data_IF_825431645635
#
_entry.id   IF_825431645635
#
_cell.length_a   1.000
_cell.length_b   1.000
_cell.length_c   1.000
_cell.angle_alpha   90.00
_cell.angle_beta   90.00
_cell.angle_gamma   90.00
#
_symmetry.space_group_name_H-M   'P 1'
#
loop_
_entity.id
_entity.type
_entity.pdbx_description
1 polymer ?
#
# COMPACT_ATOMS: atom_id res chain seq x y z
N UNK A 1 20.30 8.25 35.34
CA UNK A 1 18.74 7.82 34.95
C UNK A 1 18.97 6.44 34.68
N UNK A 2 17.89 5.38 35.75
CA UNK A 2 17.74 4.18 35.39
C UNK A 2 16.82 3.95 34.10
N UNK A 3 17.48 3.48 32.81
CA UNK A 3 16.10 2.90 31.72
C UNK A 3 15.19 1.88 32.54
N UNK A 4 14.27 2.13 32.16
CA UNK A 4 13.08 1.30 32.40
C UNK A 4 12.77 0.31 31.61
N UNK A 5 13.15 -0.88 31.80
CA UNK A 5 12.78 -2.01 30.46
C UNK A 5 11.69 -2.13 30.11
N UNK A 6 10.72 -1.85 28.92
CA UNK A 6 9.71 -1.89 28.36
C UNK A 6 9.75 -3.51 28.40
N UNK A 7 8.84 -4.11 28.77
CA UNK A 7 9.08 -5.84 27.99
C UNK A 7 8.07 -5.77 27.12
N UNK A 8 8.57 -6.25 25.99
CA UNK A 8 7.67 -6.43 24.55
C UNK A 8 6.51 -7.39 25.01
N UNK A 9 5.30 -7.26 25.11
CA UNK A 9 4.43 -8.34 24.99
C UNK A 9 4.59 -9.57 24.13
N UNK A 10 4.41 -10.61 24.30
CA UNK A 10 4.80 -12.23 23.22
C UNK A 10 3.77 -11.69 22.24
N UNK A 11 4.23 -11.76 21.03
CA UNK A 11 3.89 -11.49 19.78
C UNK A 11 2.99 -12.62 19.64
N UNK A 12 1.53 -12.62 19.79
CA UNK A 12 0.12 -13.01 19.88
C UNK A 12 0.60 -13.30 17.84
N UNK A 13 0.83 -14.93 17.89
CA UNK A 13 0.70 -15.06 16.46
C UNK A 13 -0.49 -15.42 15.93
N UNK A 14 -0.72 -13.93 15.30
CA UNK A 14 -2.13 -13.75 14.78
C UNK A 14 -1.62 -14.54 13.36
N UNK A 15 -1.52 -15.88 13.32
CA UNK A 15 -2.01 -16.70 11.45
C UNK A 15 -3.37 -16.21 11.00
N UNK A 16 -3.91 -15.43 11.81
CA UNK A 16 -5.11 -14.88 10.74
C UNK A 16 -4.74 -15.06 9.38
N UNK A 17 -4.81 -15.80 8.49
CA UNK A 17 -4.29 -15.58 7.19
C UNK A 17 -6.26 -15.40 6.70
N UNK A 18 -6.21 -14.17 7.16
CA UNK A 18 -7.54 -13.73 6.42
C UNK A 18 -7.10 -13.86 4.85
N UNK A 19 -7.61 -14.63 3.66
CA UNK A 19 -7.27 -14.96 2.50
C UNK A 19 -7.54 -13.68 1.98
N UNK A 20 -5.38 -13.29 1.95
CA UNK A 20 -5.31 -12.07 0.91
C UNK A 20 -5.98 -12.29 -0.33
N UNK A 21 -7.18 -12.42 -0.94
CA UNK A 21 -7.77 -12.32 -2.21
C UNK A 21 -7.03 -11.06 -2.90
N UNK A 22 -5.93 -12.05 -3.98
CA UNK A 22 -5.05 -11.32 -5.07
C UNK A 22 -6.22 -10.49 -5.57
N UNK A 23 -6.91 -9.29 -4.80
CA UNK A 23 -7.81 -9.03 -5.58
C UNK A 23 -7.37 -7.55 -6.29
N UNK A 24 -7.27 -8.21 -7.61
CA UNK A 24 -6.84 -7.27 -8.82
C UNK A 24 -7.59 -5.92 -8.63
N UNK A 25 -6.48 -4.94 -7.51
CA UNK A 25 -6.68 -3.76 -6.90
C UNK A 25 -6.87 -2.80 -8.29
N UNK A 26 -7.57 -2.39 -8.85
CA UNK A 26 -7.36 -1.13 -10.12
C UNK A 26 -7.40 -1.92 -11.80
N UNK A 27 -7.83 -2.88 -11.84
CA UNK A 27 -8.57 -3.49 -12.93
C UNK A 27 -9.34 -2.33 -13.94
N UNK A 28 -9.28 -1.19 -14.21
CA UNK A 28 -10.25 -0.35 -14.42
C UNK A 28 -11.46 -1.24 -14.75
N UNK A 29 -11.87 -2.12 -14.16
CA UNK A 29 -13.29 -2.85 -14.45
C UNK A 29 -14.39 -3.03 -13.43
N UNK A 30 -15.14 -3.18 -13.35
CA UNK A 30 -16.68 -3.05 -12.32
C UNK A 30 -16.39 -4.46 -11.70
N UNK A 31 -16.22 -4.94 -10.20
CA UNK A 31 -16.49 -6.27 -9.82
C UNK A 31 -18.02 -6.70 -10.07
N UNK A 32 -18.68 -7.74 -9.79
CA UNK A 32 -19.50 -8.88 -10.01
C UNK A 32 -20.70 -7.82 -8.87
N UNK A 33 -20.41 -7.74 -7.70
CA UNK A 33 -21.04 -6.83 -6.95
C UNK A 33 -21.45 -5.36 -6.88
N UNK A 34 -20.74 -4.79 -7.91
CA UNK A 34 -20.76 -3.13 -8.12
C UNK A 34 -21.36 -2.84 -9.49
N UNK A 35 -21.94 -1.56 -9.69
CA UNK A 35 -23.23 -1.29 -10.43
C UNK A 35 -24.22 -2.02 -10.66
N UNK A 36 -24.47 -2.54 -9.88
CA UNK A 36 -25.77 -3.64 -9.91
C UNK A 36 -27.01 -2.58 -9.50
N UNK A 37 -27.03 -1.28 -9.39
CA UNK A 37 -28.15 -0.49 -10.01
C UNK A 37 -28.29 0.21 -11.33
N UNK A 38 -27.30 -0.11 -11.92
CA UNK A 38 -26.83 0.20 -13.63
C UNK A 38 -27.08 -0.62 -14.34
N UNK A 39 -28.17 0.11 -15.21
CA UNK A 39 -28.54 -1.01 -16.72
C UNK A 39 -27.42 -1.08 -17.42
N UNK A 40 -26.92 -2.12 -18.60
CA UNK A 40 -26.02 -2.65 -19.27
C UNK A 40 -25.67 -1.71 -19.49
N UNK A 41 -26.19 -0.38 -20.63
CA UNK A 41 -25.35 0.20 -21.15
C UNK A 41 -24.80 1.10 -20.25
N UNK A 42 -25.14 1.54 -18.92
CA UNK A 42 -24.27 2.55 -18.12
C UNK A 42 -23.45 2.24 -17.70
N UNK A 43 -23.41 0.29 -17.14
CA UNK A 43 -22.20 -0.19 -16.87
C UNK A 43 -20.97 -0.10 -17.87
N UNK A 44 -21.83 -0.40 -19.34
CA UNK A 44 -20.43 -0.67 -20.63
C UNK A 44 -19.98 0.97 -20.36
N UNK A 45 -20.99 1.85 -20.58
CA UNK A 45 -20.50 3.77 -20.19
C UNK A 45 -19.22 3.65 -19.48
N UNK A 46 -19.60 3.26 -17.95
CA UNK A 46 -18.62 3.43 -17.32
C UNK A 46 -17.07 2.11 -17.32
N UNK A 47 -17.43 1.24 -18.15
CA UNK A 47 -16.15 0.63 -18.13
C UNK A 47 -15.54 1.34 -19.17
N UNK A 48 -15.89 1.98 -20.29
CA UNK A 48 -15.36 2.50 -21.10
C UNK A 48 -14.69 3.87 -20.89
N UNK A 49 -15.66 4.58 -19.82
CA UNK A 49 -14.04 5.75 -18.65
C UNK A 49 -13.27 5.55 -18.37
N UNK A 50 -13.16 4.29 -17.78
CA UNK A 50 -12.27 3.67 -16.81
C UNK A 50 -11.11 3.26 -17.55
N UNK A 51 -11.24 2.56 -18.85
CA UNK A 51 -10.67 2.74 -19.57
C UNK A 51 -9.94 3.72 -20.23
N UNK A 52 -10.39 4.35 -20.53
CA UNK A 52 -10.04 5.69 -21.00
C UNK A 52 -8.99 6.46 -20.24
N UNK A 53 -9.14 5.96 -19.10
CA UNK A 53 -8.37 6.74 -18.22
C UNK A 53 -7.78 5.76 -17.09
N UNK A 54 -7.49 4.60 -17.92
CA UNK A 54 -6.90 3.72 -17.23
C UNK A 54 -5.42 4.33 -16.38
N UNK A 55 -4.55 4.99 -17.11
CA UNK A 55 -3.30 5.93 -16.75
C UNK A 55 -3.77 6.58 -15.52
N UNK A 56 -4.51 7.01 -15.05
CA UNK A 56 -4.97 7.76 -13.91
C UNK A 56 -5.30 6.63 -12.55
N UNK A 57 -5.60 5.11 -12.93
CA UNK A 57 -5.98 4.41 -11.84
C UNK A 57 -4.73 3.42 -11.80
N UNK A 58 -4.08 3.26 -12.79
CA UNK A 58 -3.03 2.13 -12.41
C UNK A 58 -2.04 2.48 -11.54
N UNK A 59 -1.35 1.44 -10.23
CA UNK A 59 -1.04 1.56 -9.65
C UNK A 59 0.37 1.66 -9.53
N UNK A 60 1.34 2.67 -9.04
CA UNK A 60 2.55 2.63 -9.65
C UNK A 60 2.34 4.02 -10.65
N UNK A 61 1.69 4.86 -11.17
CA UNK A 61 1.81 6.01 -11.84
C UNK A 61 2.85 6.99 -11.13
N UNK A 62 3.58 8.13 -11.77
CA UNK A 62 4.32 8.97 -11.68
C UNK A 62 3.80 9.68 -10.78
N UNK A 63 4.50 10.20 -9.23
CA UNK A 63 4.61 11.19 -8.68
C UNK A 63 3.71 12.70 -9.16
N UNK A 64 2.73 12.84 -8.90
CA UNK A 64 2.22 14.58 -9.77
C UNK A 64 2.61 15.44 -9.76
N UNK A 65 3.35 16.31 -10.38
CA UNK A 65 4.23 16.93 -10.35
C UNK A 65 3.79 18.46 -9.37
N UNK A 66 2.77 18.64 -8.98
CA UNK A 66 1.96 19.57 -8.43
C UNK A 66 2.26 20.04 -7.06
N UNK A 67 2.83 18.95 -6.41
CA UNK A 67 2.99 19.64 -4.98
C UNK A 67 4.15 19.05 -4.42
N UNK A 68 4.84 19.24 -3.68
CA UNK A 68 6.86 19.04 -3.22
C UNK A 68 5.87 19.21 -1.36
N UNK A 69 6.04 17.76 -0.90
CA UNK A 69 6.04 18.01 0.21
C UNK A 69 6.92 17.83 1.40
N UNK A 70 6.87 19.37 1.85
CA UNK A 70 8.03 19.96 2.71
C UNK A 70 7.67 19.60 4.07
N UNK A 71 8.50 18.37 5.17
CA UNK A 71 8.48 18.02 6.14
C UNK A 71 9.82 18.89 7.06
N UNK A 72 8.90 20.03 8.12
CA UNK A 72 9.72 21.03 8.58
C UNK A 72 9.88 20.27 10.19
N UNK A 73 11.21 20.19 9.65
CA UNK A 73 12.21 19.37 11.13
C UNK A 73 12.59 20.11 12.26
N UNK A 74 12.30 21.61 11.66
CA UNK A 74 13.05 22.70 12.89
C UNK A 74 15.05 22.59 13.01
N UNK A 75 15.77 22.57 13.67
CA UNK A 75 16.60 22.39 14.28
C UNK A 75 17.29 21.19 14.63
N UNK A 76 16.45 20.46 14.87
CA UNK A 76 16.12 19.56 15.10
C UNK A 76 17.70 18.73 14.12
N UNK A 77 18.60 17.68 14.66
CA UNK A 77 20.14 17.23 14.13
C UNK A 77 19.53 15.86 13.74
N UNK A 78 19.88 15.69 12.78
CA UNK A 78 19.45 14.23 12.01
C UNK A 78 19.80 13.06 13.12
N UNK A 79 18.89 12.29 12.86
CA UNK A 79 18.89 10.91 14.17
C UNK A 79 19.59 9.50 13.00
N UNK A 80 20.71 9.07 13.70
CA UNK A 80 20.96 7.93 12.58
C UNK A 80 20.92 6.57 13.74
N UNK A 81 20.23 5.76 13.06
CA UNK A 81 19.91 4.53 14.47
C UNK A 81 20.41 2.87 13.46
N UNK A 82 21.34 2.08 14.03
CA UNK A 82 21.25 1.01 13.26
C UNK A 82 20.12 0.35 13.22
N UNK A 83 20.12 -0.17 11.77
CA UNK A 83 19.16 -1.22 11.54
C UNK A 83 18.54 -2.29 11.94
N UNK A 84 17.61 -2.64 12.49
CA UNK A 84 17.12 -3.97 13.51
C UNK A 84 17.55 -5.25 12.57
N UNK A 85 17.72 -6.39 13.26
CA UNK A 85 18.46 -7.34 12.72
C UNK A 85 17.08 -8.18 11.90
N UNK A 86 16.61 -8.21 9.92
CA UNK A 86 15.86 -9.30 10.06
C UNK A 86 16.41 -10.57 9.84
N UNK A 87 15.18 -11.66 9.87
CA UNK A 87 15.57 -13.26 9.61
C UNK A 87 15.74 -13.02 7.85
N UNK A 88 16.12 -14.40 7.24
CA UNK A 88 16.89 -14.47 6.03
C UNK A 88 15.48 -14.50 5.00
N UNK A 89 14.40 -14.56 5.85
CA UNK A 89 12.90 -15.08 4.97
C UNK A 89 12.03 -13.53 4.58
N UNK A 90 12.43 -13.06 6.35
CA UNK A 90 12.11 -11.34 5.92
C UNK A 90 12.54 -10.36 5.24
N UNK A 91 13.56 -10.49 5.12
CA UNK A 91 14.93 -9.87 4.38
C UNK A 91 14.70 -10.29 2.38
N UNK A 92 14.71 -11.57 2.18
CA UNK A 92 13.83 -11.65 0.77
C UNK A 92 12.32 -11.14 0.94
N UNK A 93 11.77 -11.43 1.39
CA UNK A 93 10.38 -10.48 1.24
C UNK A 93 10.24 -8.98 0.92
N UNK A 94 11.29 -8.19 1.72
CA UNK A 94 10.91 -7.21 1.67
C UNK A 94 12.08 -6.62 0.35
N UNK A 95 12.82 -7.21 -0.20
CA UNK A 95 13.77 -7.60 -1.56
C UNK A 95 12.63 -7.44 -2.18
N UNK A 96 11.89 -8.25 -2.65
CA UNK A 96 10.69 -8.62 -3.31
C UNK A 96 9.88 -7.32 -3.63
N UNK A 97 9.62 -6.81 -2.34
CA UNK A 97 8.62 -5.71 -2.58
C UNK A 97 9.43 -4.19 -2.75
N UNK A 98 10.71 -3.89 -2.44
CA UNK A 98 11.65 -2.68 -2.93
C UNK A 98 11.92 -2.79 -4.44
N UNK A 99 11.99 -4.05 -5.01
CA UNK A 99 12.38 -4.70 -6.33
C UNK A 99 10.97 -3.63 -7.42
N UNK A 100 11.03 -2.72 -7.19
CA UNK A 100 9.93 -1.73 -8.16
C UNK A 100 10.73 -2.61 -9.75
#
# INVERSE_FOLDING_TARGET
MPRKKFAFAEHVNDQSQHPVDNLDVNLCTLREEEGRRLNPKQKDEVIAVLKKYASVFEPGGEPTPYIEHRINTGDSPPVSVPPYRLSPVKKELLKKELSF
#
